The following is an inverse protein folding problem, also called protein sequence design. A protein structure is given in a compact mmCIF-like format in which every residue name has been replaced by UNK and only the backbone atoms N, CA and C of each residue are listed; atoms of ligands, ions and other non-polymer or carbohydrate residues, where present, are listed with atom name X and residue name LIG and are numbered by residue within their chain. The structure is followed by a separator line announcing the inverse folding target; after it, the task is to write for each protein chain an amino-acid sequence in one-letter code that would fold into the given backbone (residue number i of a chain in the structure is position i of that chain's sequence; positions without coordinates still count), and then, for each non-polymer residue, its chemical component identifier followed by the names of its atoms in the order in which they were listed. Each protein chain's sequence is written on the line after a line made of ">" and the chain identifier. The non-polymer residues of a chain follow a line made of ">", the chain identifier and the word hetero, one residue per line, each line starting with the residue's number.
data_IF_455400796676
#
_entry.id   IF_455400796676
#
_cell.length_a   1.000
_cell.length_b   1.000
_cell.length_c   1.000
_cell.angle_alpha   90.00
_cell.angle_beta   90.00
_cell.angle_gamma   90.00
#
_symmetry.space_group_name_H-M   'P 1'
#
loop_
_entity.id
_entity.type
_entity.pdbx_description
1 polymer ?
#
# COMPACT_ATOMS: atom_id res chain seq x y z
N UNK A 1 44.64 -26.29 -6.97
CA UNK A 1 44.66 -26.28 -5.87
C UNK A 1 44.03 -25.13 -5.46
N UNK A 2 42.52 -25.85 -4.87
CA UNK A 2 42.33 -26.96 -3.56
C UNK A 2 41.72 -26.08 -2.35
N UNK A 3 40.74 -25.15 -2.07
CA UNK A 3 39.48 -25.93 -1.59
C UNK A 3 40.21 -26.02 -0.09
N UNK A 4 39.83 -24.92 0.93
CA UNK A 4 39.28 -25.36 2.46
C UNK A 4 39.45 -24.10 3.10
N UNK A 5 38.35 -23.78 4.08
CA UNK A 5 38.04 -23.00 5.53
C UNK A 5 37.81 -21.92 5.47
N UNK A 6 36.95 -20.78 5.43
CA UNK A 6 36.37 -20.21 6.84
C UNK A 6 35.21 -19.91 6.80
N UNK A 7 34.42 -20.66 7.96
CA UNK A 7 33.24 -20.63 8.08
C UNK A 7 33.09 -19.50 9.57
N UNK A 8 32.99 -18.29 9.13
CA UNK A 8 32.65 -17.26 10.86
C UNK A 8 32.98 -16.01 10.49
N UNK A 9 31.59 -15.37 10.09
CA UNK A 9 32.02 -13.65 10.63
C UNK A 9 30.44 -13.24 10.65
N UNK A 10 29.91 -13.33 11.63
CA UNK A 10 28.13 -13.02 12.22
C UNK A 10 28.61 -12.08 13.09
N UNK A 11 28.91 -10.77 11.82
CA UNK A 11 29.33 -9.40 12.32
C UNK A 11 28.12 -8.52 12.95
N UNK A 12 27.97 -8.75 14.58
CA UNK A 12 27.15 -7.89 15.53
C UNK A 12 27.75 -6.57 15.77
N UNK A 13 27.56 -5.53 14.67
CA UNK A 13 27.65 -4.23 15.75
C UNK A 13 26.75 -3.55 16.15
N UNK A 14 27.13 -2.90 17.27
CA UNK A 14 26.38 -2.03 18.42
C UNK A 14 25.59 -1.13 18.04
N UNK A 15 23.96 -1.29 18.84
CA UNK A 15 23.18 0.30 18.49
C UNK A 15 23.27 1.07 19.84
N UNK A 16 24.46 1.58 19.98
CA UNK A 16 24.20 2.41 21.45
C UNK A 16 25.07 3.80 20.46
N UNK A 17 24.53 4.69 20.60
CA UNK A 17 24.71 6.60 20.59
C UNK A 17 23.44 7.29 19.93
N UNK A 18 22.46 7.51 20.70
CA UNK A 18 21.41 8.91 20.45
C UNK A 18 20.18 9.19 21.31
N UNK A 19 21.35 9.27 22.54
CA UNK A 19 21.64 10.91 23.08
C UNK A 19 20.41 11.32 23.44
N UNK A 20 19.97 11.69 24.74
CA UNK A 20 18.25 12.40 24.88
C UNK A 20 18.27 13.61 23.99
N UNK A 21 16.74 13.51 24.04
CA UNK A 21 15.71 14.59 23.99
C UNK A 21 14.77 13.93 24.74
N UNK A 22 14.29 14.55 25.99
CA UNK A 22 13.02 14.62 27.04
C UNK A 22 11.69 14.75 26.32
N UNK A 23 11.04 13.53 26.47
CA UNK A 23 9.05 14.25 26.42
C UNK A 23 8.76 13.25 27.72
N UNK A 24 8.58 14.62 28.20
CA UNK A 24 8.09 13.76 29.77
C UNK A 24 6.45 13.29 29.97
N UNK A 25 6.13 12.83 28.65
CA UNK A 25 4.36 12.84 28.57
C UNK A 25 3.84 10.98 28.47
N UNK A 26 5.37 10.91 28.77
CA UNK A 26 5.23 8.96 28.38
C UNK A 26 4.84 8.13 29.40
N UNK A 27 5.34 8.84 30.57
CA UNK A 27 5.72 8.08 32.55
C UNK A 27 4.56 7.66 32.91
N UNK A 28 3.47 8.74 32.57
CA UNK A 28 2.20 8.97 33.48
C UNK A 28 1.51 7.91 33.18
N UNK A 29 1.33 6.97 32.13
CA UNK A 29 0.17 6.24 31.64
C UNK A 29 0.25 4.44 31.66
N UNK A 30 1.64 3.97 32.02
CA UNK A 30 2.11 2.95 32.91
C UNK A 30 2.59 2.90 34.18
N UNK A 31 1.49 2.61 34.72
CA UNK A 31 1.92 2.90 36.52
C UNK A 31 2.25 1.34 36.27
N UNK A 32 3.06 1.32 37.58
CA UNK A 32 3.45 0.11 38.53
C UNK A 32 4.16 -0.01 39.74
N UNK A 33 3.49 0.15 40.89
CA UNK A 33 4.28 0.51 41.91
C UNK A 33 4.94 -0.10 42.38
N UNK A 34 6.34 -0.02 43.16
CA UNK A 34 6.98 -1.12 44.04
C UNK A 34 8.15 -0.54 44.82
N UNK A 35 8.06 -0.32 46.08
CA UNK A 35 9.16 -0.84 47.15
C UNK A 35 9.39 0.93 48.44
N UNK A 36 9.14 0.18 49.17
CA UNK A 36 9.61 1.45 50.40
C UNK A 36 9.06 1.70 51.05
N UNK A 37 8.55 1.23 52.09
CA UNK A 37 8.90 0.71 53.52
C UNK A 37 10.32 1.59 54.30
N UNK A 38 10.09 2.90 54.89
CA UNK A 38 10.59 3.20 56.01
C UNK A 38 10.12 4.50 56.15
N UNK A 39 9.43 4.62 56.87
CA UNK A 39 9.75 5.81 57.85
C UNK A 39 8.19 6.13 58.78
N UNK A 40 8.75 5.78 60.43
CA UNK A 40 7.30 6.10 60.97
C UNK A 40 7.93 7.56 61.01
N UNK A 41 6.95 8.14 61.52
CA UNK A 41 6.57 9.61 63.03
C UNK A 41 5.33 9.74 62.99
N UNK A 42 5.12 10.31 64.12
CA UNK A 42 4.01 9.82 64.85
C UNK A 42 2.66 11.66 64.52
N UNK A 43 1.79 11.29 64.57
CA UNK A 43 0.11 12.75 64.33
C UNK A 43 -0.79 12.18 64.69
N UNK A 44 -1.23 11.95 66.03
CA UNK A 44 -2.35 11.87 66.69
C UNK A 44 -3.65 12.52 65.78
N UNK A 45 -4.56 12.15 65.67
CA UNK A 45 -5.95 12.46 66.18
C UNK A 45 -6.82 13.91 65.56
N UNK A 46 -7.46 13.87 64.63
CA UNK A 46 -9.04 14.20 65.18
C UNK A 46 -10.03 13.82 64.19
N UNK A 47 -10.98 12.92 64.84
CA UNK A 47 -12.28 12.11 64.29
C UNK A 47 -13.44 13.65 63.89
N UNK A 48 -13.70 14.32 62.81
CA UNK A 48 -14.60 15.17 62.51
C UNK A 48 -15.33 14.52 62.02
N UNK A 49 -16.91 13.89 62.81
CA UNK A 49 -17.86 13.35 62.26
C UNK A 49 -18.44 14.30 61.97
N UNK A 50 -19.00 14.52 60.24
CA UNK A 50 -20.27 15.25 59.85
C UNK A 50 -21.05 14.31 59.59
N UNK A 51 -21.83 14.08 59.99
CA UNK A 51 -23.54 13.24 59.46
C UNK A 51 -23.78 14.22 58.52
N UNK A 52 -24.16 13.66 57.37
CA UNK A 52 -24.86 14.16 56.11
C UNK A 52 -26.42 13.19 56.02
N UNK A 53 -27.34 13.77 56.23
CA UNK A 53 -28.51 13.55 56.55
C UNK A 53 -28.94 12.77 55.02
N UNK A 54 -30.05 11.54 55.04
CA UNK A 54 -30.62 11.11 54.39
C UNK A 54 -31.72 11.33 53.11
N UNK A 55 -31.42 11.05 51.89
CA UNK A 55 -32.53 11.05 51.58
C UNK A 55 -32.50 10.46 49.83
N UNK A 56 -33.03 9.72 49.88
CA UNK A 56 -33.84 8.30 48.69
C UNK A 56 -33.77 8.88 47.54
N UNK A 57 -33.23 9.06 46.22
CA UNK A 57 -33.47 9.16 44.75
C UNK A 57 -32.47 8.16 43.75
N UNK A 58 -32.83 7.61 43.11
CA UNK A 58 -32.28 6.51 42.17
C UNK A 58 -31.23 7.30 41.29
N UNK A 59 -30.16 7.72 41.04
CA UNK A 59 -29.51 7.98 39.83
C UNK A 59 -28.75 6.77 39.44
N UNK A 60 -29.36 6.14 38.50
CA UNK A 60 -28.53 4.96 37.75
C UNK A 60 -26.98 5.80 37.81
N UNK A 61 -25.86 5.14 37.95
CA UNK A 61 -24.68 5.84 37.57
C UNK A 61 -24.13 5.03 36.39
N UNK A 62 -24.30 6.27 35.48
CA UNK A 62 -23.21 5.94 34.17
C UNK A 62 -22.54 7.19 33.72
N UNK A 63 -21.42 7.30 35.00
CA UNK A 63 -20.56 8.14 34.54
C UNK A 63 -19.17 6.94 34.23
N UNK A 64 -18.99 5.79 34.71
CA UNK A 64 -17.80 5.01 34.23
C UNK A 64 -17.86 4.81 32.80
N UNK A 65 -18.42 4.45 31.50
CA UNK A 65 -18.39 4.65 30.60
C UNK A 65 -17.63 5.45 29.77
N UNK A 66 -18.40 7.03 29.91
CA UNK A 66 -17.68 8.20 29.27
C UNK A 66 -16.05 8.19 29.87
N UNK A 67 -15.49 7.94 30.64
CA UNK A 67 -14.64 8.19 31.39
C UNK A 67 -13.53 7.16 30.53
N UNK A 68 -13.83 5.93 30.70
CA UNK A 68 -12.88 4.62 29.78
C UNK A 68 -13.04 5.27 28.21
N UNK A 69 -14.32 5.67 27.41
CA UNK A 69 -14.21 6.23 25.87
C UNK A 69 -13.26 7.43 26.13
N UNK A 70 -13.43 8.10 26.37
CA UNK A 70 -12.70 9.15 26.55
C UNK A 70 -10.97 8.86 26.64
N UNK A 71 -10.79 7.90 27.52
CA UNK A 71 -9.06 7.31 28.05
C UNK A 71 -9.01 6.56 26.92
N UNK A 72 -9.60 5.74 26.57
CA UNK A 72 -9.32 4.55 25.98
C UNK A 72 -9.46 4.78 24.35
N UNK A 73 -9.95 5.45 23.98
CA UNK A 73 -10.81 5.62 22.14
C UNK A 73 -9.81 6.14 21.28
N UNK A 74 -8.57 7.32 21.97
CA UNK A 74 -7.30 7.38 21.08
C UNK A 74 -6.77 6.27 20.45
N UNK A 75 -7.03 5.50 21.88
CA UNK A 75 -5.50 4.13 21.90
C UNK A 75 -6.33 2.91 21.13
N UNK A 76 -7.71 3.38 21.09
CA UNK A 76 -8.63 2.29 20.10
C UNK A 76 -8.10 2.61 18.63
N UNK A 77 -8.35 3.93 18.42
CA UNK A 77 -8.54 4.30 16.90
C UNK A 77 -7.09 4.12 16.38
N UNK A 78 -5.93 4.78 17.06
CA UNK A 78 -4.18 4.30 17.14
C UNK A 78 -4.12 2.93 16.62
N UNK A 79 -4.54 1.99 17.04
CA UNK A 79 -4.29 0.67 16.87
C UNK A 79 -4.98 0.16 15.95
N UNK A 80 -6.75 0.09 15.58
CA UNK A 80 -7.05 0.13 14.45
C UNK A 80 -6.25 0.83 12.64
N UNK A 81 -6.26 2.25 13.21
CA UNK A 81 -5.39 2.59 12.28
C UNK A 81 -3.88 1.66 11.38
N UNK A 82 -3.36 1.44 12.89
CA UNK A 82 -2.35 0.95 12.49
C UNK A 82 -1.90 -0.78 11.85
N UNK A 83 -3.21 -1.06 12.33
CA UNK A 83 -3.57 -2.74 11.96
C UNK A 83 -3.87 -2.12 10.87
N UNK A 84 -4.63 -1.43 10.22
CA UNK A 84 -4.60 -1.18 8.89
C UNK A 84 -4.09 -0.73 8.02
N UNK A 85 -3.04 -0.28 8.34
CA UNK A 85 -2.13 0.22 7.54
C UNK A 85 -1.10 -0.82 7.41
N UNK A 86 -0.60 -1.90 8.49
CA UNK A 86 0.10 -2.87 8.16
C UNK A 86 -0.52 -4.19 7.29
N UNK A 87 -2.11 -3.79 7.06
CA UNK A 87 -2.87 -4.61 5.93
C UNK A 87 -3.57 -5.74 6.71
N UNK A 88 -4.17 -5.42 7.88
CA UNK A 88 -5.23 -6.38 8.05
C UNK A 88 -6.45 -5.57 7.42
N UNK A 89 -7.22 -6.89 7.35
CA UNK A 89 -8.53 -5.72 6.86
C UNK A 89 -9.47 -5.45 7.85
N UNK A 90 -8.61 -4.78 8.44
CA UNK A 90 -10.45 -3.88 9.81
C UNK A 90 -10.58 -3.02 8.85
N UNK A 91 -11.53 -2.17 9.69
CA UNK A 91 -12.23 -0.99 8.94
C UNK A 91 -12.34 0.55 9.71
N UNK A 92 -11.04 0.45 9.30
CA UNK A 92 -10.25 2.12 9.95
C UNK A 92 -10.78 3.29 9.18
N UNK A 93 -11.71 3.52 8.11
CA UNK A 93 -11.97 4.47 8.01
C UNK A 93 -13.66 4.77 9.01
N UNK A 94 -13.81 3.86 8.91
CA UNK A 94 -15.79 4.00 9.59
C UNK A 94 -15.22 4.93 11.43
N UNK A 95 -14.05 3.88 12.13
CA UNK A 95 -13.39 4.06 13.38
C UNK A 95 -13.20 5.84 13.51
N UNK A 96 -12.52 5.96 12.75
CA UNK A 96 -12.50 7.54 12.32
C UNK A 96 -13.48 8.57 12.47
N UNK A 97 -14.73 8.23 11.48
CA UNK A 97 -15.98 8.56 11.76
C UNK A 97 -17.08 8.75 12.65
N UNK A 98 -16.90 7.64 13.38
CA UNK A 98 -17.32 7.05 14.73
C UNK A 98 -16.94 8.17 15.68
N UNK A 99 -15.46 8.34 15.58
CA UNK A 99 -15.13 8.88 16.60
C UNK A 99 -15.08 10.51 16.09
N UNK A 100 -14.94 10.89 15.14
CA UNK A 100 -15.15 12.45 14.70
C UNK A 100 -16.96 12.72 15.28
N UNK A 101 -17.99 11.69 14.72
CA UNK A 101 -19.12 11.87 15.23
C UNK A 101 -19.24 12.36 16.64
N UNK A 102 -18.68 11.27 17.85
CA UNK A 102 -18.53 11.57 18.86
C UNK A 102 -18.26 12.93 19.57
N UNK A 103 -17.06 13.57 18.99
CA UNK A 103 -16.33 14.67 19.14
C UNK A 103 -17.31 15.64 19.22
N UNK A 104 -18.13 15.87 17.90
CA UNK A 104 -19.21 16.63 17.94
C UNK A 104 -20.18 16.27 18.86
N UNK A 105 -20.69 15.27 19.02
CA UNK A 105 -21.29 15.70 20.93
C UNK A 105 -20.92 16.75 22.21
N UNK A 106 -19.76 17.03 22.18
CA UNK A 106 -19.36 17.93 22.86
C UNK A 106 -18.49 19.05 22.09
N UNK A 107 -19.55 20.40 21.81
CA UNK A 107 -19.31 21.37 20.96
C UNK A 107 -17.86 22.16 21.68
N UNK A 108 -17.83 22.38 22.96
CA UNK A 108 -17.00 22.82 23.67
C UNK A 108 -15.42 22.54 23.43
N UNK A 109 -15.15 21.13 23.16
CA UNK A 109 -13.94 20.05 23.13
C UNK A 109 -13.74 19.83 22.01
N UNK A 110 -14.13 20.02 20.95
CA UNK A 110 -14.08 19.47 19.84
C UNK A 110 -12.48 19.57 19.25
N UNK A 111 -12.28 20.94 19.37
CA UNK A 111 -10.78 21.16 19.05
C UNK A 111 -9.71 20.20 19.53
N UNK A 112 -9.82 20.13 21.09
CA UNK A 112 -8.71 19.14 22.26
C UNK A 112 -9.39 17.97 21.83
N UNK A 113 -10.35 17.24 21.81
CA UNK A 113 -10.48 15.85 21.17
C UNK A 113 -9.90 14.93 19.92
N UNK A 114 -10.03 16.03 19.21
CA UNK A 114 -10.25 15.77 17.61
C UNK A 114 -8.32 15.90 17.38
N UNK A 115 -7.65 16.82 17.77
CA UNK A 115 -6.34 17.18 17.16
C UNK A 115 -5.63 15.88 17.60
N UNK A 116 -5.57 15.59 19.15
CA UNK A 116 -4.90 13.97 19.07
C UNK A 116 -5.03 12.85 18.31
N UNK A 117 -6.02 12.90 18.23
CA UNK A 117 -6.45 11.60 17.49
C UNK A 117 -5.96 11.49 15.98
N UNK A 118 -6.24 12.68 15.63
CA UNK A 118 -5.82 13.37 13.95
C UNK A 118 -3.65 12.86 14.17
N UNK A 119 -3.61 13.09 15.04
CA UNK A 119 -2.21 13.16 15.04
C UNK A 119 -1.74 11.75 15.37
N UNK A 120 -2.01 11.11 16.16
CA UNK A 120 -1.98 9.70 16.41
C UNK A 120 -2.31 8.62 15.41
N UNK A 121 -3.84 8.83 14.45
CA UNK A 121 -3.73 8.31 13.54
C UNK A 121 -2.86 8.58 12.06
N UNK A 122 -2.28 9.78 12.18
CA UNK A 122 -1.37 9.87 11.13
C UNK A 122 0.01 9.47 11.60
N UNK A 123 0.38 9.02 12.70
CA UNK A 123 1.75 8.22 13.02
C UNK A 123 1.31 7.04 13.26
N UNK A 124 0.19 6.17 13.41
CA UNK A 124 -0.31 5.08 13.15
C UNK A 124 -0.02 4.62 11.99
N UNK A 125 -0.08 4.99 11.15
CA UNK A 125 -0.14 5.25 9.02
C UNK A 125 1.54 5.51 9.04
N UNK A 126 2.45 6.32 9.29
CA UNK A 126 3.31 6.69 8.79
C UNK A 126 4.54 5.09 9.36
N UNK A 127 3.79 4.90 10.36
CA UNK A 127 4.48 3.47 11.51
C UNK A 127 4.32 2.59 10.27
N UNK A 128 3.01 2.17 9.62
CA UNK A 128 2.84 0.99 8.93
C UNK A 128 3.10 1.48 7.62
N UNK A 129 3.02 2.07 6.78
CA UNK A 129 3.38 2.47 5.71
C UNK A 129 5.00 2.37 5.41
N UNK A 130 5.45 3.47 6.33
CA UNK A 130 7.50 2.92 6.69
C UNK A 130 8.03 2.06 6.60
N UNK A 131 6.89 0.66 7.24
CA UNK A 131 7.66 -0.84 7.18
C UNK A 131 7.21 -1.28 5.98
N UNK A 132 6.12 -0.89 4.93
CA UNK A 132 5.98 -1.19 3.89
C UNK A 132 6.86 -1.03 2.98
N UNK A 133 7.67 0.61 3.13
CA UNK A 133 8.35 1.16 2.20
C UNK A 133 9.80 0.58 2.59
N UNK A 134 10.32 0.08 3.58
CA UNK A 134 11.39 -0.55 3.88
C UNK A 134 11.57 -1.76 3.71
N UNK A 135 10.16 -2.61 3.39
CA UNK A 135 10.08 -3.85 2.53
C UNK A 135 10.36 -3.63 1.55
N UNK A 136 9.50 -2.53 0.42
CA UNK A 136 9.97 -2.32 -0.87
C UNK A 136 11.46 -2.07 -1.34
N UNK A 137 12.19 -1.51 -0.21
CA UNK A 137 13.58 -1.11 -0.36
C UNK A 137 14.54 -2.12 -0.48
N UNK A 138 14.39 -2.99 0.81
CA UNK A 138 14.87 -4.14 1.13
C UNK A 138 14.62 -5.59 0.35
N UNK A 139 13.66 -5.50 -0.22
CA UNK A 139 13.68 -6.74 -1.09
C UNK A 139 13.02 -6.64 -2.88
N UNK A 140 13.01 -5.25 -3.06
CA UNK A 140 12.68 -4.53 -4.08
C UNK A 140 11.52 -5.39 -4.87
N UNK A 141 11.71 -5.75 -5.96
CA UNK A 141 11.01 -5.95 -6.74
C UNK A 141 9.88 -7.22 -6.51
N UNK A 142 10.53 -7.88 -5.81
CA UNK A 142 10.40 -9.28 -4.58
C UNK A 142 9.08 -8.86 -3.74
N UNK A 143 9.31 -8.14 -3.10
CA UNK A 143 7.77 -7.61 -2.18
C UNK A 143 6.41 -7.24 -3.30
N UNK A 144 6.79 -6.64 -4.49
CA UNK A 144 5.91 -6.60 -5.82
C UNK A 144 5.30 -7.83 -6.00
N UNK A 145 6.05 -9.03 -6.35
CA UNK A 145 5.53 -10.44 -6.77
C UNK A 145 4.95 -11.23 -5.64
N UNK A 146 5.22 -10.65 -4.60
CA UNK A 146 4.52 -11.34 -3.48
C UNK A 146 3.09 -10.85 -2.94
N UNK A 147 3.07 -9.63 -3.16
CA UNK A 147 2.32 -8.61 -2.83
C UNK A 147 0.97 -8.83 -3.78
N UNK A 148 1.25 -8.77 -5.61
CA UNK A 148 0.64 -9.16 -6.32
C UNK A 148 0.16 -10.34 -6.69
N UNK A 149 0.92 -11.25 -5.84
CA UNK A 149 0.44 -12.92 -5.64
C UNK A 149 -0.56 -13.29 -4.98
N UNK A 150 -1.01 -12.35 -3.60
CA UNK A 150 -2.26 -12.78 -2.72
C UNK A 150 -3.21 -11.51 -3.29
N UNK A 151 -3.03 -10.84 -4.03
CA UNK A 151 -4.07 -9.68 -4.69
C UNK A 151 -4.98 -10.78 -5.54
N UNK A 152 -6.17 -10.69 -5.54
CA UNK A 152 -6.94 -11.57 -6.64
C UNK A 152 -7.05 -11.24 -7.71
N UNK A 153 -6.81 -9.92 -7.94
CA UNK A 153 -6.56 -9.08 -9.24
C UNK A 153 -4.79 -8.46 -9.84
N UNK A 154 -4.14 -9.71 -9.84
CA UNK A 154 -2.81 -9.29 -10.31
C UNK A 154 -2.20 -8.73 -11.54
N UNK A 155 -3.00 -8.58 -12.66
CA UNK A 155 -2.91 -7.79 -13.76
C UNK A 155 -3.33 -6.26 -13.47
N UNK A 156 -4.48 -6.06 -13.16
CA UNK A 156 -5.01 -4.80 -12.63
C UNK A 156 -4.35 -3.96 -12.17
N UNK A 157 -3.79 -4.46 -10.65
CA UNK A 157 -2.84 -4.30 -10.10
C UNK A 157 -1.75 -3.85 -10.20
N UNK A 158 -0.78 -4.05 -11.16
CA UNK A 158 0.41 -3.76 -11.56
C UNK A 158 0.57 -2.78 -12.55
N UNK A 159 -0.44 -2.95 -13.91
CA UNK A 159 -0.69 -2.00 -15.11
C UNK A 159 -1.52 -0.66 -14.20
N UNK A 160 -2.16 -0.90 -13.64
CA UNK A 160 -2.79 0.57 -13.38
C UNK A 160 -1.91 1.39 -11.86
N UNK A 161 -1.20 1.07 -11.27
CA UNK A 161 -0.05 1.73 -9.82
C UNK A 161 0.88 1.64 -11.32
N UNK A 162 1.71 1.16 -11.79
CA UNK A 162 2.56 1.70 -12.40
C UNK A 162 2.32 3.03 -13.45
N UNK A 163 1.07 2.82 -13.84
CA UNK A 163 0.49 4.07 -14.93
C UNK A 163 0.37 5.23 -13.84
N UNK A 164 -0.13 5.20 -13.25
CA UNK A 164 -0.17 6.19 -12.14
C UNK A 164 1.18 6.88 -11.63
N UNK A 165 2.26 5.94 -11.36
CA UNK A 165 3.28 6.59 -10.07
C UNK A 165 4.25 6.75 -11.13
N UNK A 166 4.60 6.05 -12.80
CA UNK A 166 5.14 6.83 -13.72
C UNK A 166 4.75 7.94 -14.42
N UNK A 167 3.70 8.56 -14.00
CA UNK A 167 3.59 10.07 -14.65
C UNK A 167 3.43 10.61 -13.19
N UNK A 168 3.31 10.56 -12.02
CA UNK A 168 3.52 11.68 -11.10
C UNK A 168 3.91 10.68 -9.86
N UNK A 169 4.79 10.06 -10.08
CA UNK A 169 5.68 9.64 -9.47
C UNK A 169 5.76 9.48 -7.52
N UNK A 170 6.29 9.92 -7.00
CA UNK A 170 5.71 9.39 -5.43
C UNK A 170 4.90 10.86 -4.76
N UNK A 171 4.30 11.48 -5.52
CA UNK A 171 3.11 12.34 -5.84
C UNK A 171 1.89 11.71 -5.60
N UNK A 172 1.71 10.57 -5.58
CA UNK A 172 0.84 9.63 -5.95
C UNK A 172 0.15 9.29 -4.29
N UNK A 173 1.07 9.46 -3.80
CA UNK A 173 1.15 8.92 -2.01
C UNK A 173 0.32 9.96 -1.61
N UNK A 174 -0.14 11.05 -2.02
CA UNK A 174 -1.07 11.75 -1.45
C UNK A 174 -2.48 11.95 -1.44
N UNK A 175 -2.71 11.32 -2.31
CA UNK A 175 -3.81 11.12 -2.71
C UNK A 175 -4.13 8.97 -2.88
N UNK A 176 -3.12 8.31 -2.84
CA UNK A 176 -2.93 6.98 -2.64
C UNK A 176 -4.19 5.79 -1.89
N UNK A 177 -4.10 6.56 -0.45
CA UNK A 177 -5.18 6.18 0.39
C UNK A 177 -6.61 6.30 0.12
N UNK A 178 -6.62 7.23 -0.55
CA UNK A 178 -8.66 7.35 -1.33
C UNK A 178 -8.77 6.46 -2.15
N UNK A 179 -7.98 5.95 -3.06
CA UNK A 179 -8.36 4.93 -3.75
C UNK A 179 -7.80 3.67 -3.48
N UNK A 180 -8.93 2.25 -2.99
CA UNK A 180 -9.03 1.26 -2.70
C UNK A 180 -7.48 0.65 -3.24
N UNK A 181 -7.14 -0.10 -2.78
CA UNK A 181 -5.82 -0.89 -3.28
C UNK A 181 -4.86 -0.11 -3.96
N UNK A 182 -4.51 1.40 -3.98
CA UNK A 182 -3.42 2.17 -4.51
C UNK A 182 -2.37 2.20 -3.41
N UNK A 183 -2.40 2.56 -2.42
CA UNK A 183 -1.94 2.98 -0.98
C UNK A 183 -0.91 1.47 -1.31
N UNK A 184 -1.77 0.52 -1.20
CA UNK A 184 -0.84 -1.45 -0.51
C UNK A 184 0.27 -1.28 -1.63
N UNK A 185 0.14 -0.85 -2.53
CA UNK A 185 0.73 -1.12 -4.16
C UNK A 185 2.06 0.12 -4.00
N UNK A 186 1.59 1.96 -3.74
CA UNK A 186 2.33 2.84 -4.18
C UNK A 186 3.14 2.36 -3.41
N UNK A 187 3.25 2.64 -1.96
CA UNK A 187 3.69 2.76 -0.73
C UNK A 187 5.42 1.94 -0.68
N UNK A 188 5.70 0.50 -1.21
CA UNK A 188 6.69 -0.84 -1.59
C UNK A 188 6.98 -0.06 -2.61
N UNK A 189 6.16 0.29 -3.85
CA UNK A 189 6.92 0.37 -4.61
C UNK A 189 8.15 1.84 -4.93
N UNK A 190 7.58 3.05 -4.28
CA UNK A 190 8.16 3.94 -3.79
C UNK A 190 9.64 3.24 -3.21
N UNK A 191 9.84 2.36 -2.18
CA UNK A 191 10.79 2.25 -1.64
C UNK A 191 12.11 1.25 -2.45
N UNK A 192 11.08 0.26 -3.44
CA UNK A 192 11.79 -0.62 -4.73
C UNK A 192 12.19 0.43 -5.51
N UNK A 193 12.26 1.72 -6.16
CA UNK A 193 12.43 2.62 -6.80
C UNK A 193 13.50 3.63 -6.40
N UNK A 194 13.93 3.37 -4.61
CA UNK A 194 15.01 3.80 -4.45
C UNK A 194 14.95 5.48 -3.88
N UNK A 195 13.75 5.78 -3.97
CA UNK A 195 13.01 6.93 -3.98
C UNK A 195 13.65 7.25 -2.10
N UNK A 196 14.21 8.84 -1.87
CA UNK A 196 14.53 9.29 -0.16
C UNK A 196 13.76 8.84 0.34
N UNK A 197 14.17 8.71 1.69
CA UNK A 197 12.86 8.71 2.59
C UNK A 197 12.54 9.79 3.34
N UNK A 198 13.16 10.65 3.24
CA UNK A 198 12.52 12.33 3.71
C UNK A 198 11.15 12.63 2.86
N UNK A 199 11.45 12.27 1.26
CA UNK A 199 10.78 13.02 0.40
C UNK A 199 9.25 11.79 0.23
N UNK A 200 9.42 10.47 0.15
CA UNK A 200 8.26 9.92 0.70
C UNK A 200 7.55 10.16 2.15
N UNK A 201 8.15 10.06 3.34
CA UNK A 201 7.37 10.93 4.34
C UNK A 201 6.80 12.01 4.71
N UNK A 202 7.31 12.98 3.85
CA UNK A 202 6.33 13.91 3.42
C UNK A 202 5.04 13.79 2.87
N UNK A 203 5.19 13.21 1.44
CA UNK A 203 3.62 12.89 0.56
C UNK A 203 3.16 11.74 1.47
N UNK A 204 3.50 11.32 1.96
CA UNK A 204 3.12 10.01 2.90
C UNK A 204 2.23 10.83 4.13
N UNK A 205 2.74 11.68 4.48
CA UNK A 205 2.17 12.39 5.96
C UNK A 205 0.97 13.35 5.27
N UNK A 206 1.37 13.86 3.97
CA UNK A 206 -0.11 14.61 3.91
C UNK A 206 -1.15 13.73 3.16
N UNK A 207 -0.85 12.53 2.70
CA UNK A 207 -2.00 11.54 2.49
C UNK A 207 -2.78 10.81 3.58
N UNK A 208 -1.86 10.79 4.74
CA UNK A 208 -2.16 10.29 5.88
C UNK A 208 -2.85 11.59 6.54
N UNK A 209 -3.01 12.74 6.83
CA UNK A 209 -3.11 13.89 7.11
C UNK A 209 -4.66 14.07 6.45
N UNK A 210 -4.48 13.92 4.71
CA UNK A 210 -5.90 14.34 4.35
C UNK A 210 -6.95 13.14 4.18
N UNK A 211 -6.16 11.99 4.27
CA UNK A 211 -7.28 10.72 4.88
C UNK A 211 -7.72 10.86 5.86
N UNK A 212 -7.04 10.86 7.56
CA UNK A 212 -7.60 10.40 8.51
C UNK A 212 -8.13 11.75 8.75
N UNK A 213 -7.69 12.90 8.23
CA UNK A 213 -8.33 14.43 8.61
C UNK A 213 -10.12 14.51 7.79
N UNK A 214 -10.18 13.63 6.61
CA UNK A 214 -11.54 13.43 6.11
C UNK A 214 -12.46 12.93 6.77
N UNK A 215 -11.80 11.73 7.61
CA UNK A 215 -12.92 10.30 8.35
C UNK A 215 -13.25 11.53 9.25
N UNK A 216 -12.74 12.26 10.06
CA UNK A 216 -12.93 12.93 11.26
C UNK A 216 -13.69 14.03 11.03
N UNK A 217 -13.47 14.80 10.06
CA UNK A 217 -13.94 16.04 9.47
C UNK A 217 -16.25 15.56 9.28
N UNK A 218 -15.86 14.32 8.13
CA UNK A 218 -17.04 13.89 8.33
C UNK A 218 -18.03 13.01 9.37
N UNK A 219 -17.05 12.61 10.25
CA UNK A 219 -17.60 12.24 11.76
C UNK A 219 -18.94 13.92 11.99
N UNK A 220 -17.35 14.61 12.27
CA UNK A 220 -18.32 15.87 12.84
C UNK A 220 -19.55 16.51 12.37
N UNK A 221 -19.12 16.56 10.84
CA UNK A 221 -20.33 17.27 10.16
C UNK A 221 -21.74 16.08 10.15
N UNK A 222 -21.21 14.91 10.31
CA UNK A 222 -22.66 14.13 10.03
C UNK A 222 -23.15 13.69 10.97
N UNK A 223 -22.75 14.03 12.34
CA UNK A 223 -22.79 13.37 13.60
C UNK A 223 -24.11 12.74 13.78
N UNK A 224 -25.12 14.10 13.62
CA UNK A 224 -26.33 14.26 13.51
C UNK A 224 -27.10 12.90 12.62
N UNK A 225 -26.63 12.92 11.10
CA UNK A 225 -26.91 11.93 10.79
C UNK A 225 -26.78 10.12 10.88
N UNK A 226 -25.53 10.39 12.23
CA UNK A 226 -25.02 9.08 11.99
C UNK A 226 -25.61 8.42 13.21
N UNK A 227 -25.92 9.62 13.95
CA UNK A 227 -27.07 9.01 15.36
C UNK A 227 -28.69 8.46 14.76
N UNK A 228 -28.62 9.64 13.73
CA UNK A 228 -30.50 9.05 13.52
C UNK A 228 -30.41 7.71 12.47
N UNK A 229 -29.38 7.11 11.61
CA UNK A 229 -28.74 6.05 11.28
C UNK A 229 -28.74 4.89 12.13
N UNK A 230 -27.85 5.28 13.33
CA UNK A 230 -27.93 4.13 14.59
C UNK A 230 -29.30 3.34 15.09
N UNK A 231 -29.76 4.73 14.94
CA UNK A 231 -31.49 5.14 15.87
C UNK A 231 -32.25 4.24 15.00
N UNK A 232 -32.51 4.17 13.53
CA UNK A 232 -32.95 4.06 12.45
C UNK A 232 -32.46 2.41 12.58
N UNK A 233 -31.65 2.05 12.15
CA UNK A 233 -30.49 0.69 12.05
C UNK A 233 -30.77 -0.37 12.93
N UNK A 234 -30.80 0.10 14.56
CA UNK A 234 -31.64 -0.83 15.70
C UNK A 234 -32.87 -1.49 15.20
N UNK A 235 -33.70 -0.70 13.88
CA UNK A 235 -35.18 -1.62 13.34
C UNK A 235 -34.42 -1.96 11.84
N UNK A 236 -33.73 -1.56 11.39
CA UNK A 236 -33.57 -1.74 9.98
C UNK A 236 -32.21 -2.29 9.34
N UNK A 237 -31.55 -2.20 10.05
CA UNK A 237 -30.25 -2.03 9.80
C UNK A 237 -29.24 -4.15 9.65
N UNK A 238 -30.00 -5.01 9.77
CA UNK A 238 -30.31 -6.11 9.20
C UNK A 238 -30.49 -6.25 8.02
N UNK A 239 -31.83 -5.51 7.41
CA UNK A 239 -31.78 -5.82 6.21
C UNK A 239 -30.87 -4.43 5.02
N UNK A 240 -30.57 -3.04 6.15
CA UNK A 240 -29.98 -2.39 5.13
C UNK A 240 -28.60 -3.01 4.63
N UNK A 241 -27.97 -3.93 6.07
CA UNK A 241 -26.51 -4.37 6.02
C UNK A 241 -26.63 -6.06 5.24
N UNK A 242 -27.44 -6.64 5.10
CA UNK A 242 -27.57 -7.47 3.99
C UNK A 242 -28.28 -6.79 2.60
N UNK A 243 -28.86 -5.51 2.23
CA UNK A 243 -28.73 -5.69 1.09
C UNK A 243 -27.42 -4.57 0.19
N UNK A 244 -26.52 -4.06 1.43
CA UNK A 244 -25.27 -3.77 0.77
C UNK A 244 -24.33 -5.01 0.75
N UNK A 245 -24.55 -5.78 1.69
CA UNK A 245 -23.44 -7.18 1.52
C UNK A 245 -23.95 -8.00 0.03
N UNK A 246 -25.21 -7.59 -0.29
CA UNK A 246 -25.63 -8.85 -1.53
C UNK A 246 -25.36 -7.45 -2.47
N UNK A 247 -25.64 -6.26 -2.92
CA UNK A 247 -24.86 -5.52 -3.98
C UNK A 247 -23.42 -5.53 -4.14
N UNK A 248 -22.73 -5.71 -2.88
CA UNK A 248 -21.11 -6.07 -2.96
C UNK A 248 -21.15 -7.22 -3.38
N UNK A 249 -21.59 -8.34 -2.91
CA UNK A 249 -21.85 -9.55 -3.66
C UNK A 249 -22.05 -9.54 -5.37
N UNK A 250 -22.78 -9.28 -5.74
CA UNK A 250 -23.17 -9.01 -7.18
C UNK A 250 -22.32 -8.33 -7.65
N UNK A 251 -22.19 -7.35 -7.56
CA UNK A 251 -20.98 -6.59 -8.10
C UNK A 251 -19.80 -7.39 -8.22
N UNK A 252 -19.02 -8.03 -7.00
CA UNK A 252 -18.10 -8.96 -6.65
C UNK A 252 -18.09 -9.97 -8.01
N UNK A 253 -19.04 -10.58 -7.78
CA UNK A 253 -19.56 -11.91 -8.87
C UNK A 253 -19.62 -11.30 -10.48
N UNK A 254 -20.37 -10.19 -10.89
CA UNK A 254 -20.05 -9.61 -11.93
C UNK A 254 -18.84 -9.30 -12.42
N UNK A 255 -17.81 -8.55 -11.79
CA UNK A 255 -16.74 -8.18 -11.51
C UNK A 255 -15.73 -9.53 -12.23
N UNK A 256 -15.50 -10.63 -11.21
CA UNK A 256 -15.21 -11.93 -11.52
C UNK A 256 -15.57 -12.25 -12.80
N UNK A 257 -16.37 -12.37 -13.09
CA UNK A 257 -17.67 -13.18 -14.33
C UNK A 257 -16.75 -12.85 -15.61
N UNK A 258 -16.95 -11.22 -15.60
CA UNK A 258 -16.43 -10.42 -16.47
C UNK A 258 -14.81 -10.47 -16.63
N UNK A 259 -14.32 -10.81 -15.64
CA UNK A 259 -12.48 -11.11 -15.71
C UNK A 259 -12.30 -12.38 -16.04
N UNK A 260 -12.99 -12.97 -15.71
CA UNK A 260 -12.87 -15.06 -16.32
C UNK A 260 -13.32 -14.86 -17.77
N UNK A 261 -14.09 -13.96 -18.40
CA UNK A 261 -14.60 -14.17 -19.46
C UNK A 261 -13.64 -13.58 -20.40
N UNK A 262 -12.58 -12.56 -19.77
CA UNK A 262 -11.77 -11.40 -20.74
C UNK A 262 -10.58 -12.48 -20.62
N UNK A 263 -10.07 -13.04 -19.90
CA UNK A 263 -8.86 -13.91 -19.26
C UNK A 263 -9.43 -15.59 -19.98
N UNK A 264 -10.55 -15.88 -20.29
CA UNK A 264 -10.31 -17.43 -21.03
C UNK A 264 -10.48 -16.77 -22.87
N UNK A 265 -10.86 -15.73 -22.78
CA UNK A 265 -10.62 -14.79 -24.19
C UNK A 265 -9.05 -14.49 -24.68
N UNK A 266 -8.51 -14.46 -24.21
CA UNK A 266 -6.95 -14.07 -23.85
C UNK A 266 -6.13 -15.53 -24.21
N UNK A 267 -6.93 -16.22 -23.82
CA UNK A 267 -6.17 -17.65 -23.59
C UNK A 267 -6.03 -17.93 -24.97
N UNK A 268 -5.22 -17.55 -25.62
CA UNK A 268 -4.56 -17.37 -26.95
C UNK A 268 -3.52 -18.51 -26.75
N UNK A 269 -3.03 -19.18 -27.92
CA UNK A 269 -1.91 -19.85 -28.45
C UNK A 269 -0.93 -19.12 -27.47
N UNK A 270 0.04 -19.93 -26.76
CA UNK A 270 1.66 -19.55 -26.19
C UNK A 270 2.90 -20.16 -26.87
N UNK A 271 3.87 -19.49 -26.89
CA UNK A 271 5.09 -20.36 -27.49
C UNK A 271 5.55 -20.38 -26.01
N UNK A 272 6.46 -21.86 -26.27
CA UNK A 272 7.17 -22.14 -25.23
C UNK A 272 8.80 -21.14 -25.16
N UNK A 273 8.86 -21.84 -24.30
CA UNK A 273 10.65 -20.67 -23.89
C UNK A 273 11.52 -21.60 -24.37
N UNK A 274 11.79 -23.18 -25.12
CA UNK A 274 12.25 -23.97 -25.59
C UNK A 274 12.24 -23.59 -27.04
N UNK A 275 10.67 -23.37 -27.34
CA UNK A 275 10.59 -23.54 -28.67
C UNK A 275 11.30 -22.00 -29.13
N UNK A 276 10.71 -20.72 -28.53
CA UNK A 276 11.63 -19.81 -28.80
C UNK A 276 12.94 -19.62 -29.09
N UNK A 277 13.58 -20.31 -27.90
CA UNK A 277 15.52 -20.43 -27.80
C UNK A 277 15.99 -21.31 -29.01
N UNK A 278 14.91 -22.33 -29.70
CA UNK A 278 15.54 -22.83 -30.95
C UNK A 278 15.26 -22.08 -32.13
N UNK A 279 14.15 -21.48 -32.31
CA UNK A 279 14.18 -20.41 -33.25
C UNK A 279 15.06 -19.26 -33.70
N UNK A 280 15.83 -18.93 -32.32
CA UNK A 280 17.00 -18.33 -32.06
C UNK A 280 17.96 -18.89 -32.44
N UNK A 281 18.44 -19.95 -32.24
CA UNK A 281 19.50 -20.76 -32.69
C UNK A 281 20.16 -21.13 -34.10
N UNK A 282 18.45 -21.46 -34.48
CA UNK A 282 18.15 -21.16 -36.11
C UNK A 282 18.34 -19.98 -37.24
N UNK A 283 18.37 -18.82 -36.28
CA UNK A 283 18.83 -18.18 -37.25
C UNK A 283 17.68 -17.23 -37.87
N UNK A 284 16.55 -17.56 -37.53
CA UNK A 284 14.73 -17.89 -37.63
C UNK A 284 14.17 -16.90 -36.58
N UNK A 285 15.00 -16.11 -36.28
CA UNK A 285 14.53 -15.41 -35.00
C UNK A 285 13.03 -14.49 -34.94
N UNK A 286 11.95 -14.35 -34.42
CA UNK A 286 11.14 -14.02 -34.69
C UNK A 286 11.18 -12.62 -33.75
N UNK A 287 10.72 -11.55 -34.34
CA UNK A 287 10.76 -9.94 -33.67
C UNK A 287 10.13 -10.38 -32.58
N UNK A 288 11.16 -9.97 -31.40
CA UNK A 288 10.39 -10.41 -29.85
C UNK A 288 10.21 -8.71 -29.48
N UNK A 289 9.20 -8.72 -28.36
CA UNK A 289 8.68 -7.47 -28.31
C UNK A 289 8.75 -7.41 -26.56
N UNK A 290 9.01 -6.50 -25.96
CA UNK A 290 9.14 -6.32 -24.71
C UNK A 290 8.52 -5.60 -24.42
N UNK A 291 6.66 -5.89 -23.70
CA UNK A 291 6.21 -4.77 -23.36
C UNK A 291 6.02 -4.22 -21.71
N UNK A 292 7.37 -4.97 -21.16
CA UNK A 292 7.25 -3.87 -19.51
C UNK A 292 7.32 -2.98 -19.88
N UNK A 293 6.58 -2.03 -18.96
CA UNK A 293 6.91 -1.17 -18.22
C UNK A 293 8.11 -0.40 -18.24
N UNK A 294 8.71 0.81 -18.50
CA UNK A 294 9.71 1.81 -17.94
C UNK A 294 10.08 1.49 -16.56
N UNK A 295 9.04 1.70 -15.55
CA UNK A 295 9.45 0.73 -14.20
C UNK A 295 9.87 -0.32 -13.37
N UNK A 296 9.18 -1.15 -14.86
CA UNK A 296 10.03 -2.74 -14.42
C UNK A 296 11.09 -2.74 -15.19
N UNK A 297 11.54 -2.05 -16.40
CA UNK A 297 12.80 -2.34 -16.84
C UNK A 297 13.51 -2.05 -15.66
N UNK A 298 13.43 -0.60 -15.17
CA UNK A 298 14.48 -0.25 -13.94
C UNK A 298 14.57 -1.27 -12.87
N UNK A 299 13.82 -1.97 -12.45
CA UNK A 299 13.17 -2.88 -10.95
C UNK A 299 13.90 -3.88 -11.84
N UNK A 300 14.73 -4.21 -12.78
CA UNK A 300 14.86 -6.10 -13.61
C UNK A 300 15.34 -5.22 -14.98
N UNK A 301 17.04 -5.15 -14.63
CA UNK A 301 17.47 -4.61 -15.84
C UNK A 301 18.16 -5.12 -16.87
N UNK A 302 16.91 -6.19 -17.00
CA UNK A 302 17.51 -7.66 -17.83
C UNK A 302 17.13 -7.90 -19.24
N UNK A 303 17.24 -8.13 -20.31
CA UNK A 303 16.12 -8.16 -21.14
C UNK A 303 16.26 -9.38 -22.50
N UNK A 304 15.67 -10.35 -22.89
CA UNK A 304 15.64 -11.25 -24.00
C UNK A 304 16.73 -10.74 -25.02
N UNK A 305 17.35 -11.45 -25.66
CA UNK A 305 18.44 -10.97 -26.40
C UNK A 305 17.74 -10.82 -27.49
N UNK A 306 17.58 -9.25 -28.56
CA UNK A 306 17.45 -9.33 -29.42
C UNK A 306 15.97 -8.79 -29.54
N UNK A 307 15.64 -8.68 -27.96
CA UNK A 307 14.31 -7.60 -27.45
C UNK A 307 14.13 -6.14 -28.19
N UNK A 308 13.32 -6.25 -28.58
CA UNK A 308 12.65 -4.64 -28.94
C UNK A 308 11.49 -4.01 -27.64
N UNK A 309 11.68 -2.48 -27.48
CA UNK A 309 11.09 -2.30 -26.84
C UNK A 309 9.60 -2.23 -27.39
N UNK A 310 8.59 -2.96 -27.13
CA UNK A 310 6.99 -2.17 -27.36
C UNK A 310 6.25 -1.32 -26.68
N UNK A 311 5.63 -0.28 -26.60
CA UNK A 311 4.57 0.16 -25.97
C UNK A 311 3.37 -0.07 -26.12
N UNK A 312 2.43 -0.28 -25.69
CA UNK A 312 0.99 -1.07 -25.60
C UNK A 312 0.15 0.39 -26.52
N UNK A 313 0.39 1.60 -26.00
CA UNK A 313 -0.19 2.82 -26.38
C UNK A 313 0.84 3.17 -27.77
N UNK A 314 1.17 2.53 -28.52
CA UNK A 314 1.74 3.16 -29.60
C UNK A 314 1.48 1.90 -30.77
N UNK A 315 0.62 1.69 -30.89
CA UNK A 315 -0.07 0.29 -31.53
C UNK A 315 0.11 0.66 -33.13
N UNK A 316 -0.25 1.62 -32.96
CA UNK A 316 -0.62 2.14 -34.81
C UNK A 316 1.27 2.58 -35.34
N UNK A 317 2.24 2.81 -34.68
CA UNK A 317 3.33 3.08 -35.11
C UNK A 317 3.78 1.27 -35.32
N UNK A 318 3.47 0.57 -34.45
CA UNK A 318 4.01 -0.53 -34.34
C UNK A 318 3.09 -1.37 -35.89
N UNK A 319 2.41 -0.74 -35.90
CA UNK A 319 1.35 -1.32 -37.65
C UNK A 319 2.06 -0.85 -38.21
N UNK A 320 2.07 0.14 -38.56
CA UNK A 320 2.94 0.39 -39.69
C UNK A 320 4.10 0.11 -40.20
N UNK A 321 5.36 0.31 -39.00
CA UNK A 321 6.50 -0.21 -38.85
C UNK A 321 7.11 -1.79 -39.26
N UNK A 322 6.02 -2.40 -39.07
CA UNK A 322 6.29 -3.80 -39.11
C UNK A 322 5.63 -4.67 -39.71
N UNK A 323 6.31 -5.85 -41.29
CA UNK A 323 5.63 -6.48 -41.86
C UNK A 323 4.77 -7.41 -41.22
N UNK A 324 3.47 -7.76 -41.55
CA UNK A 324 1.87 -8.55 -41.26
C UNK A 324 2.00 -10.00 -41.53
N UNK A 325 2.92 -10.34 -42.16
CA UNK A 325 3.13 -11.71 -41.97
C UNK A 325 4.36 -12.18 -41.47
N UNK A 326 4.99 -10.96 -40.80
CA UNK A 326 6.12 -11.85 -39.58
C UNK A 326 6.04 -12.09 -38.32
N UNK A 327 6.47 -13.41 -38.23
CA UNK A 327 6.38 -13.66 -36.73
C UNK A 327 6.95 -13.11 -35.44
N UNK A 328 5.69 -12.51 -34.66
CA UNK A 328 5.88 -11.85 -33.43
C UNK A 328 5.74 -12.75 -32.15
N UNK A 329 6.99 -12.58 -31.15
CA UNK A 329 6.78 -13.11 -30.01
C UNK A 329 6.72 -11.76 -28.76
N UNK A 330 5.91 -12.01 -27.87
CA UNK A 330 5.47 -10.93 -27.08
C UNK A 330 5.67 -11.06 -25.72
N UNK A 331 6.93 -10.55 -24.97
CA UNK A 331 6.93 -11.05 -23.55
C UNK A 331 6.59 -9.98 -22.67
N UNK A 332 5.95 -10.36 -21.30
CA UNK A 332 5.88 -9.32 -20.07
C UNK A 332 6.33 -10.23 -18.73
N UNK A 333 6.08 -9.30 -17.96
CA UNK A 333 6.88 -10.01 -16.35
C UNK A 333 5.46 -9.66 -15.69
N UNK A 334 4.29 -10.01 -16.50
CA UNK A 334 2.91 -10.39 -15.77
C UNK A 334 2.64 -11.35 -15.05
N UNK A 335 1.83 -11.51 -14.31
CA UNK A 335 1.05 -12.58 -13.74
C UNK A 335 0.13 -13.25 -15.04
N UNK A 336 0.52 -14.51 -15.52
CA UNK A 336 -0.48 -15.13 -16.85
C UNK A 336 -0.13 -14.64 -17.79
N UNK A 337 0.79 -13.53 -18.12
CA UNK A 337 0.65 -13.20 -19.33
C UNK A 337 0.20 -12.15 -19.97
N UNK A 338 -1.44 -11.80 -19.01
CA UNK A 338 -2.42 -11.05 -19.87
C UNK A 338 -1.85 -9.82 -20.46
N UNK A 339 -0.94 -9.13 -20.39
CA UNK A 339 -0.43 -7.91 -20.90
C UNK A 339 -0.32 -8.17 -22.04
N UNK A 340 0.83 -9.40 -22.42
CA UNK A 340 1.44 -9.81 -23.66
C UNK A 340 0.18 -10.50 -24.50
N UNK A 341 -0.87 -11.29 -23.41
CA UNK A 341 -2.17 -11.80 -24.85
C UNK A 341 -3.19 -10.84 -25.26
N UNK A 342 -3.32 -9.53 -24.09
CA UNK A 342 -4.08 -8.52 -24.84
C UNK A 342 -3.29 -7.75 -26.10
N UNK A 343 -2.24 -7.48 -25.86
CA UNK A 343 -1.81 -6.67 -27.19
C UNK A 343 -1.71 -7.84 -28.19
N UNK A 344 -1.11 -8.99 -27.99
CA UNK A 344 -0.98 -10.41 -29.37
C UNK A 344 -2.60 -10.28 -30.06
N UNK A 345 -3.28 -10.16 -29.00
CA UNK A 345 -5.06 -10.12 -29.48
C UNK A 345 -5.13 -8.62 -30.30
N UNK A 346 -4.94 -7.63 -29.89
CA UNK A 346 -4.82 -6.29 -30.65
C UNK A 346 -3.73 -6.16 -31.85
N UNK A 347 -3.29 -6.60 -31.98
CA UNK A 347 -1.80 -6.58 -32.98
C UNK A 347 -2.77 -7.66 -34.14
N UNK A 348 -3.08 -9.15 -33.56
CA UNK A 348 -4.09 -9.84 -34.29
C UNK A 348 -5.19 -9.19 -35.28
N UNK A 349 -5.92 -8.44 -34.68
CA UNK A 349 -7.25 -7.50 -34.62
C UNK A 349 -6.67 -5.98 -35.74
N UNK A 350 -5.45 -6.08 -36.22
CA UNK A 350 -4.86 -4.89 -36.89
C UNK A 350 -4.18 -5.70 -37.97
N UNK A 351 -4.20 -7.17 -38.19
CA UNK A 351 -4.28 -8.16 -39.45
C UNK A 351 -2.82 -8.79 -39.29
N UNK A 352 -2.57 -8.50 -38.29
CA UNK A 352 -1.14 -9.62 -37.92
C UNK A 352 -1.33 -10.90 -38.08
N UNK A 353 -0.42 -11.63 -38.61
CA UNK A 353 -1.14 -13.16 -39.10
C UNK A 353 -0.61 -14.42 -37.91
N UNK A 354 0.95 -13.95 -37.45
CA UNK A 354 1.59 -15.08 -36.23
C UNK A 354 2.15 -14.08 -35.16
N UNK A 355 0.99 -13.72 -33.67
CA UNK A 355 1.46 -13.32 -32.90
C UNK A 355 0.99 -14.25 -31.95
N UNK A 356 2.47 -14.31 -30.98
CA UNK A 356 2.36 -15.35 -29.55
C UNK A 356 2.77 -14.70 -28.50
N UNK A 357 2.11 -14.48 -27.50
CA UNK A 357 2.72 -14.51 -26.12
C UNK A 357 3.61 -15.64 -25.88
N UNK A 358 4.95 -14.94 -25.25
CA UNK A 358 5.63 -15.94 -24.59
C UNK A 358 4.97 -16.52 -24.17
N UNK A 359 5.31 -17.64 -23.26
CA UNK A 359 4.85 -18.17 -21.84
C UNK A 359 6.04 -18.13 -20.39
N UNK A 360 5.34 -17.81 -19.53
CA UNK A 360 5.88 -17.55 -18.69
C UNK A 360 6.77 -15.78 -18.90
N UNK A 361 6.60 -15.58 -19.62
CA UNK A 361 7.28 -14.28 -20.07
C UNK A 361 8.56 -14.35 -19.66
N UNK A 362 9.77 -13.01 -18.95
CA UNK A 362 10.76 -13.14 -18.66
C UNK A 362 11.19 -14.24 -17.57
N UNK A 363 10.10 -14.24 -16.80
CA UNK A 363 10.66 -15.21 -15.57
C UNK A 363 11.40 -16.26 -15.87
N UNK A 364 10.00 -17.21 -16.74
CA UNK A 364 10.70 -18.52 -17.43
C UNK A 364 11.60 -18.46 -18.21
N UNK A 365 12.13 -17.69 -19.01
CA UNK A 365 13.48 -17.42 -19.92
C UNK A 365 14.21 -17.29 -18.67
N UNK A 366 14.31 -17.19 -17.71
CA UNK A 366 15.36 -16.60 -16.65
C UNK A 366 15.47 -18.04 -15.57
N UNK A 367 14.25 -18.46 -15.73
CA UNK A 367 13.86 -20.21 -14.86
C UNK A 367 14.74 -20.89 -15.61
N UNK A 368 14.48 -20.99 -17.11
CA UNK A 368 15.10 -21.95 -18.20
C UNK A 368 16.55 -21.74 -18.01
N UNK A 369 17.07 -21.05 -17.20
CA UNK A 369 18.82 -20.53 -17.44
C UNK A 369 19.13 -20.20 -18.74
N UNK A 370 18.41 -19.80 -19.59
CA UNK A 370 18.65 -18.77 -20.72
C UNK A 370 19.31 -17.75 -20.39
N UNK A 371 20.26 -17.24 -21.77
CA UNK A 371 21.00 -15.97 -21.31
C UNK A 371 20.53 -14.49 -21.30
N UNK A 372 20.33 -13.53 -20.79
CA UNK A 372 19.77 -12.23 -20.26
C UNK A 372 20.78 -11.48 -20.77
N UNK A 373 20.63 -10.42 -21.47
CA UNK A 373 21.10 -9.31 -21.48
C UNK A 373 20.65 -7.51 -20.89
N UNK A 374 22.14 -7.72 -20.25
CA UNK A 374 21.38 -6.29 -19.81
C UNK A 374 21.31 -4.71 -20.56
N UNK A 375 19.95 -4.46 -19.68
CA UNK A 375 19.80 -2.88 -20.98
C UNK A 375 20.96 -1.87 -20.63
N UNK A 376 20.79 -1.65 -21.80
CA UNK A 376 21.79 -0.17 -21.99
C UNK A 376 21.32 1.01 -20.89
N UNK A 377 22.55 0.75 -19.79
CA UNK A 377 21.82 2.47 -19.10
C UNK A 377 21.89 3.68 -19.95
N UNK A 378 20.39 3.97 -20.53
CA UNK A 378 19.96 5.26 -20.95
C UNK A 378 20.37 6.34 -20.22
N UNK A 379 21.74 7.23 -20.18
CA UNK A 379 22.74 8.72 -19.50
C UNK A 379 21.39 9.07 -19.01
N UNK A 380 21.79 9.46 -17.39
CA UNK A 380 20.25 10.18 -17.26
C UNK A 380 20.73 11.14 -18.12
N UNK A 381 19.43 11.84 -18.02
CA UNK A 381 19.45 13.33 -18.64
C UNK A 381 20.41 14.04 -17.64
N UNK A 382 21.48 14.59 -17.65
CA UNK A 382 22.30 15.99 -17.02
C UNK A 382 21.23 16.95 -17.28
N UNK A 383 20.22 16.76 -16.12
CA UNK A 383 19.79 18.35 -15.74
C UNK A 383 21.14 19.10 -15.43
N UNK A 384 21.61 20.05 -16.35
CA UNK A 384 22.14 21.12 -15.65
C UNK A 384 21.87 22.03 -15.26
N UNK A 385 21.85 21.88 -13.63
CA UNK A 385 21.61 22.78 -12.46
C UNK A 385 22.85 23.63 -13.05
N UNK A 386 22.06 24.70 -13.75
CA UNK A 386 22.71 26.31 -14.02
C UNK A 386 22.74 26.76 -12.50
N UNK A 387 23.75 26.46 -11.82
CA UNK A 387 24.14 27.58 -10.33
C UNK A 387 25.06 28.25 -11.01
N UNK A 388 24.33 29.61 -11.11
CA UNK A 388 24.94 30.60 -11.04
C UNK A 388 25.32 31.09 -9.81
N UNK A 389 26.60 31.18 -9.59
CA UNK A 389 27.43 31.31 -7.87
C UNK A 389 27.04 33.05 -7.71
N UNK A 390 25.96 33.54 -6.89
CA UNK A 390 25.31 34.99 -6.47
C UNK A 390 27.01 35.70 -6.13
N UNK A 391 27.37 36.63 -6.90
CA UNK A 391 28.53 37.62 -6.67
C UNK A 391 28.01 37.95 -5.34
N UNK A 392 29.24 37.57 -4.80
CA UNK A 392 29.08 38.59 -3.19
C UNK A 392 29.33 40.01 -3.24
#
# INVERSE_FOLDING_TARGET
>A
MTLHDARRARRTLPFEALGDTSFPLFRSILGADRTSLARGENASIIVESTKSSSGPNGRESKPMLHDLVEQYGPAIVFANVLAASIGLPVPAMPSLVLFGAMAAMHPGSIGVQVLPVLVLAVFATLIGDSAWFAAGRIYGGNTLKTLCKLSLSRDTCVKKTERFFGRWGVRVLAVAKFVPGLSIVSIPMAGAMGTPYRTFLAYDSIGATLWSGLGLVLGVVFAQQIDMLFAGASRLGKMTAVVVAVLLAIYCAYRWYRRRQLIRKLATARMDVDELYNLMLDKRSPVLFDIRSHEKRKLDPFVIPGSVFADERQLNEIVSKYPHDQKLVIYCSCPNEVSAAWMAKQLTEAGFSDVLPLRGGLDAWRDAGRHLEPLAEEPEPTVAVGITPKTV
#
